data_IF_154065683570
#
_entry.id   IF_154065683570
#
_cell.length_a   1.000
_cell.length_b   1.000
_cell.length_c   1.000
_cell.angle_alpha   90.00
_cell.angle_beta   90.00
_cell.angle_gamma   90.00
#
_symmetry.space_group_name_H-M   'P 1'
#
loop_
_entity.id
_entity.type
_entity.pdbx_description
1 polymer ?
#
# COMPACT_ATOMS: atom_id res chain seq x y z
N UNK A 1 -12.01 13.75 5.79
CA UNK A 1 -11.62 13.68 4.40
C UNK A 1 -12.22 12.54 3.63
N UNK A 2 -13.55 12.63 3.68
CA UNK A 2 -14.64 12.49 2.73
C UNK A 2 -14.38 13.07 1.34
N UNK A 3 -13.42 13.98 1.21
CA UNK A 3 -13.02 14.50 -0.10
C UNK A 3 -11.52 14.34 -0.35
N UNK A 4 -10.73 13.99 0.67
CA UNK A 4 -9.40 13.48 0.41
C UNK A 4 -9.48 12.18 -0.37
N UNK A 5 -10.42 11.31 0.00
CA UNK A 5 -10.56 10.03 -0.69
C UNK A 5 -11.13 10.21 -2.09
N UNK A 6 -12.07 11.17 -2.27
CA UNK A 6 -12.86 11.21 -3.50
C UNK A 6 -12.01 11.49 -4.75
N UNK A 7 -11.34 12.65 -4.89
CA UNK A 7 -10.38 12.75 -6.01
C UNK A 7 -9.27 11.72 -5.95
N UNK A 8 -8.88 11.28 -4.75
CA UNK A 8 -7.90 10.23 -4.63
C UNK A 8 -8.40 8.92 -5.23
N UNK A 9 -9.49 8.40 -4.68
CA UNK A 9 -10.09 7.17 -5.20
C UNK A 9 -10.45 7.29 -6.67
N UNK A 10 -10.68 8.51 -7.17
CA UNK A 10 -10.99 8.70 -8.57
C UNK A 10 -9.82 8.31 -9.46
N UNK A 11 -8.67 8.95 -9.27
CA UNK A 11 -7.48 8.62 -10.05
C UNK A 11 -7.06 7.17 -9.84
N UNK A 12 -7.26 6.64 -8.63
CA UNK A 12 -7.02 5.22 -8.38
C UNK A 12 -7.87 4.37 -9.30
N UNK A 13 -9.19 4.54 -9.19
CA UNK A 13 -10.15 3.81 -10.01
C UNK A 13 -9.96 4.09 -11.49
N UNK A 14 -9.55 5.32 -11.83
CA UNK A 14 -9.22 5.62 -13.22
C UNK A 14 -7.99 4.86 -13.67
N UNK A 15 -7.03 4.64 -12.76
CA UNK A 15 -5.85 3.85 -13.10
C UNK A 15 -6.23 2.40 -13.36
N UNK A 16 -6.98 1.78 -12.43
CA UNK A 16 -7.47 0.43 -12.63
C UNK A 16 -8.08 0.26 -14.01
N UNK A 17 -8.92 1.23 -14.40
CA UNK A 17 -9.44 1.26 -15.76
C UNK A 17 -8.33 1.12 -16.79
N UNK A 18 -7.33 2.00 -16.71
CA UNK A 18 -6.24 1.99 -17.68
C UNK A 18 -5.60 0.61 -17.74
N UNK A 19 -5.09 0.13 -16.61
CA UNK A 19 -4.36 -1.14 -16.61
C UNK A 19 -5.28 -2.29 -17.01
N UNK A 20 -6.51 -2.32 -16.47
CA UNK A 20 -7.44 -3.36 -16.87
C UNK A 20 -7.81 -3.26 -18.34
N UNK A 21 -7.88 -2.05 -18.88
CA UNK A 21 -8.31 -1.88 -20.27
C UNK A 21 -7.17 -2.20 -21.22
N UNK A 22 -5.95 -1.77 -20.92
CA UNK A 22 -4.80 -2.14 -21.73
C UNK A 22 -4.75 -3.66 -21.89
N UNK A 23 -4.75 -4.38 -20.77
CA UNK A 23 -4.80 -5.83 -20.83
C UNK A 23 -5.95 -6.34 -21.68
N UNK A 24 -7.12 -5.71 -21.56
CA UNK A 24 -8.25 -6.09 -22.39
C UNK A 24 -7.95 -5.94 -23.87
N UNK A 25 -7.12 -4.97 -24.23
CA UNK A 25 -6.69 -4.83 -25.62
C UNK A 25 -5.82 -6.01 -26.02
N UNK A 26 -4.73 -6.25 -25.29
CA UNK A 26 -3.84 -7.36 -25.60
C UNK A 26 -4.60 -8.69 -25.58
N UNK A 27 -5.48 -8.87 -24.59
CA UNK A 27 -6.27 -10.10 -24.51
C UNK A 27 -7.06 -10.32 -25.80
N UNK A 28 -7.91 -9.36 -26.13
CA UNK A 28 -8.58 -9.37 -27.44
C UNK A 28 -7.65 -9.29 -28.63
N UNK A 29 -6.56 -8.53 -28.53
CA UNK A 29 -5.68 -8.41 -29.69
C UNK A 29 -5.11 -9.75 -30.15
N UNK A 30 -5.09 -10.77 -29.29
CA UNK A 30 -4.52 -12.04 -29.69
C UNK A 30 -5.39 -13.25 -29.40
N UNK A 31 -6.33 -13.18 -28.46
CA UNK A 31 -7.21 -14.30 -28.23
C UNK A 31 -8.57 -14.16 -28.89
N UNK A 32 -9.00 -12.94 -29.24
CA UNK A 32 -10.33 -12.76 -29.85
C UNK A 32 -10.48 -13.57 -31.13
N UNK A 33 -9.36 -13.85 -31.81
CA UNK A 33 -9.39 -14.62 -33.05
C UNK A 33 -10.18 -15.91 -32.87
N UNK A 34 -9.76 -16.76 -31.93
CA UNK A 34 -10.34 -18.09 -31.80
C UNK A 34 -11.26 -18.27 -30.60
N UNK A 35 -11.36 -17.29 -29.69
CA UNK A 35 -12.31 -17.33 -28.58
C UNK A 35 -13.15 -16.06 -28.51
N UNK A 36 -14.07 -15.88 -29.48
CA UNK A 36 -14.93 -14.68 -29.43
C UNK A 36 -15.94 -14.68 -28.29
N UNK A 37 -16.59 -15.82 -27.99
CA UNK A 37 -17.70 -15.81 -27.02
C UNK A 37 -17.42 -14.94 -25.81
N UNK A 38 -16.22 -15.06 -25.24
CA UNK A 38 -15.98 -14.24 -24.07
C UNK A 38 -14.54 -13.73 -23.96
N UNK A 39 -13.80 -13.68 -25.09
CA UNK A 39 -12.78 -12.67 -25.40
C UNK A 39 -13.07 -11.95 -26.72
N UNK A 40 -14.30 -11.46 -26.90
CA UNK A 40 -14.69 -10.93 -28.19
C UNK A 40 -14.52 -9.43 -28.31
N UNK A 41 -15.62 -8.71 -28.18
CA UNK A 41 -15.61 -7.33 -27.72
C UNK A 41 -14.60 -7.06 -26.62
N UNK A 42 -13.97 -5.87 -26.70
CA UNK A 42 -12.94 -5.48 -25.75
C UNK A 42 -13.40 -5.64 -24.30
N UNK A 43 -14.49 -4.95 -23.93
CA UNK A 43 -15.00 -5.05 -22.57
C UNK A 43 -15.38 -6.46 -22.17
N UNK A 44 -15.70 -7.30 -23.14
CA UNK A 44 -16.03 -8.70 -22.85
C UNK A 44 -14.82 -9.43 -22.30
N UNK A 45 -13.69 -9.36 -23.02
CA UNK A 45 -12.43 -9.89 -22.47
C UNK A 45 -12.05 -9.15 -21.20
N UNK A 46 -12.26 -7.83 -21.17
CA UNK A 46 -11.99 -7.05 -19.97
C UNK A 46 -12.70 -7.62 -18.76
N UNK A 47 -13.98 -7.99 -18.93
CA UNK A 47 -14.71 -8.61 -17.83
C UNK A 47 -14.05 -9.89 -17.37
N UNK A 48 -13.83 -10.82 -18.31
CA UNK A 48 -13.25 -12.10 -17.96
C UNK A 48 -11.88 -11.93 -17.32
N UNK A 49 -11.08 -10.99 -17.84
CA UNK A 49 -9.82 -10.63 -17.19
C UNK A 49 -10.05 -10.25 -15.74
N UNK A 50 -11.19 -9.63 -15.44
CA UNK A 50 -11.53 -9.21 -14.09
C UNK A 50 -12.25 -10.34 -13.36
N UNK A 51 -13.04 -11.13 -14.11
CA UNK A 51 -13.53 -12.39 -13.55
C UNK A 51 -12.39 -13.34 -13.22
N UNK A 52 -11.31 -13.32 -14.01
CA UNK A 52 -10.11 -14.07 -13.63
C UNK A 52 -9.53 -13.54 -12.33
N UNK A 53 -9.52 -12.22 -12.16
CA UNK A 53 -8.94 -11.62 -10.95
C UNK A 53 -9.77 -11.94 -9.72
N UNK A 54 -11.09 -11.80 -9.82
CA UNK A 54 -11.97 -12.01 -8.66
C UNK A 54 -12.33 -13.48 -8.42
N UNK A 55 -11.83 -14.40 -9.25
CA UNK A 55 -11.64 -15.82 -8.97
C UNK A 55 -12.93 -16.66 -9.02
N UNK A 56 -14.10 -16.04 -9.09
CA UNK A 56 -15.42 -16.69 -9.10
C UNK A 56 -15.56 -17.92 -9.98
N UNK A 57 -15.71 -19.10 -9.36
CA UNK A 57 -15.86 -20.38 -10.06
C UNK A 57 -14.65 -20.68 -10.95
N UNK A 62 -12.42 -21.21 -17.68
CA UNK A 62 -11.99 -20.39 -18.79
C UNK A 62 -10.52 -20.61 -19.19
N UNK A 63 -9.62 -20.57 -18.20
CA UNK A 63 -8.22 -20.38 -18.52
C UNK A 63 -7.64 -21.63 -19.16
N UNK A 64 -8.12 -22.80 -18.75
CA UNK A 64 -7.47 -24.03 -19.17
C UNK A 64 -7.71 -24.32 -20.65
N UNK A 65 -8.92 -24.17 -21.19
CA UNK A 65 -9.06 -24.35 -22.65
C UNK A 65 -8.31 -23.29 -23.44
N UNK A 66 -8.37 -22.03 -23.03
CA UNK A 66 -7.57 -20.99 -23.67
C UNK A 66 -6.10 -21.32 -23.55
N UNK A 67 -5.67 -21.82 -22.38
CA UNK A 67 -4.30 -22.29 -22.22
C UNK A 67 -4.02 -23.52 -23.08
N UNK A 68 -5.02 -24.38 -23.27
CA UNK A 68 -4.82 -25.56 -24.09
C UNK A 68 -4.65 -25.20 -25.56
N UNK A 69 -5.61 -24.46 -26.12
CA UNK A 69 -5.59 -24.13 -27.54
C UNK A 69 -4.35 -23.29 -27.87
N UNK A 70 -4.26 -22.11 -27.26
CA UNK A 70 -3.02 -21.34 -27.32
C UNK A 70 -2.13 -21.72 -26.14
N UNK A 71 -1.03 -22.43 -26.36
CA UNK A 71 -0.03 -22.56 -25.30
C UNK A 71 0.72 -21.25 -25.17
N UNK A 72 1.62 -21.14 -24.21
CA UNK A 72 2.35 -19.91 -23.93
C UNK A 72 1.43 -18.74 -23.59
N UNK A 73 0.13 -19.01 -23.36
CA UNK A 73 -0.80 -17.95 -22.99
C UNK A 73 -0.61 -17.50 -21.55
N UNK A 74 -0.04 -18.36 -20.72
CA UNK A 74 0.38 -17.96 -19.38
C UNK A 74 1.35 -16.79 -19.43
N UNK A 75 2.05 -16.60 -20.54
CA UNK A 75 2.90 -15.43 -20.74
C UNK A 75 2.13 -14.15 -20.90
N UNK A 76 0.81 -14.19 -20.76
CA UNK A 76 0.00 -13.00 -20.62
C UNK A 76 -0.78 -13.02 -19.32
N UNK A 77 -1.42 -14.14 -19.00
CA UNK A 77 -2.27 -14.18 -17.80
C UNK A 77 -1.45 -13.99 -16.54
N UNK A 78 -0.30 -14.65 -16.44
CA UNK A 78 0.55 -14.50 -15.27
C UNK A 78 1.08 -13.08 -15.16
N UNK A 79 1.77 -12.52 -16.17
CA UNK A 79 2.29 -11.16 -16.00
C UNK A 79 1.23 -10.12 -15.72
N UNK A 80 0.06 -10.24 -16.35
CA UNK A 80 -0.95 -9.19 -16.19
C UNK A 80 -1.52 -9.24 -14.77
N UNK A 81 -1.76 -10.46 -14.25
CA UNK A 81 -2.15 -10.60 -12.86
C UNK A 81 -1.10 -9.99 -11.94
N UNK A 82 0.18 -10.26 -12.21
CA UNK A 82 1.23 -9.66 -11.41
C UNK A 82 1.12 -8.15 -11.39
N UNK A 83 0.87 -7.54 -12.55
CA UNK A 83 0.85 -6.08 -12.63
C UNK A 83 -0.29 -5.52 -11.81
N UNK A 84 -1.51 -6.04 -12.00
CA UNK A 84 -2.64 -5.61 -11.18
C UNK A 84 -2.35 -5.80 -9.70
N UNK A 85 -1.91 -7.00 -9.31
CA UNK A 85 -1.62 -7.26 -7.91
C UNK A 85 -0.45 -6.42 -7.42
N UNK A 86 0.57 -6.20 -8.27
CA UNK A 86 1.58 -5.17 -8.03
C UNK A 86 0.92 -3.85 -7.68
N UNK A 87 0.13 -3.33 -8.63
CA UNK A 87 -0.42 -1.99 -8.52
C UNK A 87 -1.29 -1.84 -7.27
N UNK A 88 -2.12 -2.85 -6.99
CA UNK A 88 -2.93 -2.80 -5.77
C UNK A 88 -2.04 -2.76 -4.54
N UNK A 89 -1.07 -3.67 -4.47
CA UNK A 89 -0.11 -3.68 -3.37
C UNK A 89 0.57 -2.32 -3.26
N UNK A 90 1.11 -1.82 -4.39
CA UNK A 90 1.88 -0.58 -4.39
C UNK A 90 1.04 0.58 -3.85
N UNK A 91 -0.23 0.66 -4.27
CA UNK A 91 -1.13 1.68 -3.73
C UNK A 91 -1.18 1.62 -2.22
N UNK A 92 -1.50 0.44 -1.67
CA UNK A 92 -1.66 0.30 -0.24
C UNK A 92 -0.36 0.56 0.50
N UNK A 93 0.75 0.07 -0.03
CA UNK A 93 2.06 0.34 0.58
C UNK A 93 2.29 1.84 0.68
N UNK A 94 2.13 2.55 -0.43
CA UNK A 94 2.24 3.99 -0.43
C UNK A 94 1.39 4.62 0.66
N UNK A 95 0.08 4.35 0.62
CA UNK A 95 -0.83 4.88 1.63
C UNK A 95 -0.33 4.60 3.04
N UNK A 96 0.16 3.38 3.28
CA UNK A 96 0.71 3.04 4.58
C UNK A 96 1.94 3.88 4.89
N UNK A 97 2.96 3.78 4.03
CA UNK A 97 4.20 4.51 4.24
C UNK A 97 3.94 6.02 4.29
N UNK A 98 3.11 6.51 3.39
CA UNK A 98 2.76 7.94 3.38
C UNK A 98 2.01 8.35 4.63
N UNK A 99 1.26 7.44 5.23
CA UNK A 99 0.55 7.75 6.47
C UNK A 99 1.52 7.84 7.65
N UNK A 100 2.45 6.90 7.75
CA UNK A 100 3.37 6.88 8.90
C UNK A 100 4.17 8.18 8.99
N UNK A 101 4.43 8.82 7.85
CA UNK A 101 5.00 10.16 7.89
C UNK A 101 4.01 11.18 8.44
N UNK A 102 2.74 11.09 8.03
CA UNK A 102 1.74 12.03 8.50
C UNK A 102 1.63 12.01 10.03
N UNK A 103 1.61 10.81 10.62
CA UNK A 103 1.54 10.70 12.06
C UNK A 103 2.84 11.15 12.71
N UNK A 104 3.98 10.88 12.06
CA UNK A 104 5.28 11.32 12.56
C UNK A 104 5.32 12.83 12.77
N UNK A 105 4.59 13.59 11.94
CA UNK A 105 4.58 15.04 12.00
C UNK A 105 3.37 15.59 12.75
N UNK A 106 2.81 14.79 13.66
CA UNK A 106 1.66 15.25 14.45
C UNK A 106 2.08 15.88 15.77
N UNK A 107 3.12 15.32 16.42
CA UNK A 107 3.80 16.05 17.49
C UNK A 107 4.03 17.51 17.14
N UNK A 108 4.54 17.74 15.94
CA UNK A 108 4.84 19.10 15.51
C UNK A 108 3.57 19.93 15.36
N UNK A 109 2.45 19.28 15.02
CA UNK A 109 1.21 20.01 14.84
C UNK A 109 0.68 20.61 16.12
N UNK A 110 0.70 19.83 17.22
CA UNK A 110 0.27 20.36 18.51
C UNK A 110 1.17 21.51 18.94
N UNK A 111 2.48 21.26 18.94
CA UNK A 111 3.47 22.29 19.24
C UNK A 111 3.20 23.58 18.47
N UNK A 112 2.67 23.47 17.26
CA UNK A 112 2.35 24.66 16.48
C UNK A 112 1.19 25.42 17.10
N UNK A 113 0.08 24.73 17.39
CA UNK A 113 -1.07 25.41 18.00
C UNK A 113 -0.76 25.94 19.40
N UNK A 114 0.34 25.52 20.02
CA UNK A 114 0.80 26.18 21.23
C UNK A 114 1.29 27.59 20.91
N UNK A 115 2.25 27.68 19.99
CA UNK A 115 2.70 28.99 19.51
C UNK A 115 1.55 29.78 18.91
N UNK A 116 0.82 29.17 17.97
CA UNK A 116 -0.36 29.79 17.35
C UNK A 116 -1.22 30.52 18.38
N UNK A 117 -1.56 29.82 19.46
CA UNK A 117 -2.54 30.34 20.41
C UNK A 117 -1.89 31.31 21.39
N UNK A 118 -0.67 31.02 21.84
CA UNK A 118 -0.05 31.85 22.86
C UNK A 118 0.41 33.20 22.30
N UNK A 119 0.65 33.28 20.99
CA UNK A 119 0.83 34.58 20.35
C UNK A 119 -0.45 35.40 20.43
N UNK A 120 -1.55 34.84 19.91
CA UNK A 120 -2.84 35.51 20.00
C UNK A 120 -3.21 35.78 21.45
N UNK A 121 -2.67 34.98 22.38
CA UNK A 121 -2.86 35.27 23.80
C UNK A 121 -2.19 36.57 24.18
N UNK A 122 -0.90 36.73 23.85
CA UNK A 122 -0.26 38.02 24.17
C UNK A 122 -0.98 39.14 23.43
N UNK A 123 -1.23 38.95 22.12
CA UNK A 123 -1.75 40.01 21.28
C UNK A 123 -3.06 40.57 21.81
N UNK A 124 -3.86 39.74 22.47
CA UNK A 124 -4.99 40.25 23.23
C UNK A 124 -4.50 41.03 24.44
N UNK A 125 -3.64 40.40 25.24
CA UNK A 125 -3.10 41.03 26.45
C UNK A 125 -2.43 42.36 26.12
N UNK A 126 -1.63 42.40 25.06
CA UNK A 126 -0.92 43.63 24.71
C UNK A 126 -1.90 44.70 24.28
N UNK A 127 -2.85 44.34 23.42
CA UNK A 127 -3.88 45.27 23.00
C UNK A 127 -4.69 45.73 24.22
N UNK A 128 -5.13 44.77 25.03
CA UNK A 128 -5.80 45.06 26.30
C UNK A 128 -5.13 46.14 27.12
N UNK A 129 -3.90 45.88 27.54
CA UNK A 129 -3.21 46.82 28.41
C UNK A 129 -2.92 48.12 27.69
N UNK A 130 -2.66 48.05 26.38
CA UNK A 130 -2.48 49.26 25.59
C UNK A 130 -3.78 50.06 25.50
N UNK A 131 -4.87 49.41 25.12
CA UNK A 131 -6.16 50.06 24.94
C UNK A 131 -6.74 50.57 26.25
N UNK A 132 -6.03 50.36 27.37
CA UNK A 132 -6.41 50.90 28.67
C UNK A 132 -5.50 52.05 29.09
N UNK A 133 -4.92 52.73 28.11
CA UNK A 133 -4.05 53.88 28.29
C UNK A 133 -4.67 55.14 27.70
N UNK A 134 -5.95 55.08 27.32
CA UNK A 134 -6.65 56.21 26.76
C UNK A 134 -7.97 56.51 27.44
N UNK B 1 8.51 7.84 18.61
CA UNK B 1 7.28 7.12 18.33
C UNK B 1 7.55 5.71 17.87
N UNK B 2 7.45 4.62 18.65
CA UNK B 2 6.69 4.14 19.80
C UNK B 2 5.19 4.09 19.52
N UNK B 3 4.67 5.02 18.73
CA UNK B 3 3.26 4.96 18.33
C UNK B 3 3.13 5.37 16.87
N UNK B 4 4.17 5.97 16.30
CA UNK B 4 4.24 6.07 14.86
C UNK B 4 4.33 4.69 14.23
N UNK B 5 5.14 3.81 14.84
CA UNK B 5 5.28 2.46 14.33
C UNK B 5 4.00 1.64 14.56
N UNK B 6 3.34 1.84 15.71
CA UNK B 6 2.29 0.89 16.13
C UNK B 6 1.11 0.85 15.17
N UNK B 7 0.33 1.94 14.97
CA UNK B 7 -0.66 1.89 13.86
C UNK B 7 -0.04 1.66 12.51
N UNK B 8 1.20 2.09 12.29
CA UNK B 8 1.90 1.82 11.05
C UNK B 8 2.13 0.33 10.87
N UNK B 9 2.90 -0.27 11.78
CA UNK B 9 3.15 -1.71 11.72
C UNK B 9 1.86 -2.53 11.74
N UNK B 10 0.77 -1.96 12.26
CA UNK B 10 -0.50 -2.68 12.27
C UNK B 10 -1.03 -2.88 10.85
N UNK B 11 -1.22 -1.79 10.11
CA UNK B 11 -1.70 -1.92 8.73
C UNK B 11 -0.70 -2.68 7.87
N UNK B 12 0.60 -2.58 8.17
CA UNK B 12 1.61 -3.37 7.46
C UNK B 12 1.32 -4.85 7.59
N UNK B 13 1.27 -5.35 8.81
CA UNK B 13 1.08 -6.78 8.98
C UNK B 13 -0.39 -7.16 9.08
N UNK B 14 -1.29 -6.19 8.90
CA UNK B 14 -2.62 -6.50 8.38
C UNK B 14 -2.58 -6.74 6.89
N UNK B 15 -1.71 -6.01 6.17
CA UNK B 15 -1.54 -6.25 4.74
C UNK B 15 -0.94 -7.62 4.47
N UNK B 16 0.18 -7.93 5.15
CA UNK B 16 0.78 -9.26 5.02
C UNK B 16 -0.28 -10.34 5.17
N UNK B 17 -1.14 -10.21 6.18
CA UNK B 17 -2.27 -11.11 6.32
C UNK B 17 -3.05 -11.22 5.02
N UNK B 18 -3.48 -10.09 4.48
CA UNK B 18 -4.28 -10.09 3.25
C UNK B 18 -3.57 -10.86 2.15
N UNK B 19 -2.35 -10.42 1.80
CA UNK B 19 -1.64 -11.02 0.68
C UNK B 19 -1.33 -12.48 0.96
N UNK B 20 -0.87 -12.78 2.17
CA UNK B 20 -0.60 -14.18 2.52
C UNK B 20 -1.88 -15.01 2.52
N UNK B 21 -2.99 -14.41 2.91
CA UNK B 21 -4.24 -15.18 3.02
C UNK B 21 -4.86 -15.39 1.64
N UNK B 22 -4.84 -14.37 0.78
CA UNK B 22 -5.32 -14.54 -0.58
C UNK B 22 -4.59 -15.71 -1.24
N UNK B 23 -3.27 -15.69 -1.21
CA UNK B 23 -2.50 -16.81 -1.73
C UNK B 23 -2.91 -18.13 -1.11
N UNK B 24 -3.18 -18.13 0.21
CA UNK B 24 -3.63 -19.34 0.87
C UNK B 24 -4.95 -19.84 0.28
N UNK B 25 -5.80 -18.93 -0.18
CA UNK B 25 -7.02 -19.34 -0.86
C UNK B 25 -6.70 -20.03 -2.18
N UNK B 26 -5.97 -19.33 -3.05
CA UNK B 26 -5.60 -19.91 -4.35
C UNK B 26 -4.83 -21.21 -4.15
N UNK B 27 -3.89 -21.23 -3.22
CA UNK B 27 -3.15 -22.46 -2.93
C UNK B 27 -4.12 -23.58 -2.62
N UNK B 28 -5.09 -23.31 -1.75
CA UNK B 28 -5.95 -24.37 -1.27
C UNK B 28 -6.96 -24.62 -2.39
N UNK B 29 -7.37 -23.54 -3.07
CA UNK B 29 -8.41 -23.62 -4.10
C UNK B 29 -8.04 -24.57 -5.22
N UNK B 30 -6.75 -24.86 -5.40
CA UNK B 30 -6.35 -25.74 -6.50
C UNK B 30 -5.42 -26.86 -6.10
N UNK B 31 -4.69 -26.75 -4.99
CA UNK B 31 -3.86 -27.87 -4.55
C UNK B 31 -4.49 -28.71 -3.45
N UNK B 32 -5.46 -28.18 -2.71
CA UNK B 32 -6.06 -28.95 -1.62
C UNK B 32 -6.68 -30.25 -2.10
N UNK B 33 -7.09 -30.29 -3.37
CA UNK B 33 -7.68 -31.50 -3.93
C UNK B 33 -6.80 -32.73 -3.66
N UNK B 34 -5.56 -32.69 -4.14
CA UNK B 34 -4.71 -33.87 -4.09
C UNK B 34 -3.62 -33.79 -3.03
N UNK B 35 -3.43 -32.64 -2.37
CA UNK B 35 -2.47 -32.54 -1.27
C UNK B 35 -3.11 -31.97 -0.01
N UNK B 36 -3.99 -32.74 0.66
CA UNK B 36 -4.61 -32.21 1.89
C UNK B 36 -3.68 -32.08 3.09
N UNK B 37 -2.78 -33.06 3.33
CA UNK B 37 -2.00 -33.08 4.58
C UNK B 37 -1.46 -31.70 4.94
N UNK B 38 -0.93 -30.97 3.96
CA UNK B 38 -0.42 -29.67 4.34
C UNK B 38 -0.63 -28.59 3.27
N UNK B 39 -1.59 -28.79 2.36
CA UNK B 39 -2.41 -27.75 1.71
C UNK B 39 -3.89 -28.01 1.90
N UNK B 40 -4.31 -28.25 3.14
CA UNK B 40 -5.62 -28.75 3.49
C UNK B 40 -6.54 -27.61 3.89
N UNK B 41 -6.64 -27.34 5.20
CA UNK B 41 -7.49 -26.21 5.55
C UNK B 41 -6.72 -24.97 5.10
N UNK B 42 -7.40 -23.82 5.06
CA UNK B 42 -6.78 -22.64 4.48
C UNK B 42 -5.48 -22.26 5.18
N UNK B 43 -5.54 -22.08 6.50
CA UNK B 43 -4.36 -21.69 7.25
C UNK B 43 -3.22 -22.69 7.16
N UNK B 44 -3.55 -23.95 6.89
CA UNK B 44 -2.53 -24.98 6.73
C UNK B 44 -1.67 -24.69 5.51
N UNK B 45 -2.30 -24.51 4.35
CA UNK B 45 -1.56 -24.06 3.18
C UNK B 45 -0.93 -22.69 3.41
N UNK B 46 -1.65 -21.80 4.11
CA UNK B 46 -1.09 -20.50 4.45
C UNK B 46 0.24 -20.64 5.18
N UNK B 47 0.32 -21.57 6.14
CA UNK B 47 1.58 -21.79 6.84
C UNK B 47 2.67 -22.22 5.88
N UNK B 48 2.42 -23.28 5.11
CA UNK B 48 3.44 -23.78 4.19
C UNK B 48 3.85 -22.72 3.20
N UNK B 49 2.89 -21.94 2.70
CA UNK B 49 3.23 -20.78 1.88
C UNK B 49 4.21 -19.87 2.58
N UNK B 50 4.11 -19.78 3.91
CA UNK B 50 5.00 -18.94 4.70
C UNK B 50 6.23 -19.73 5.10
N UNK B 51 6.07 -21.05 5.31
CA UNK B 51 7.22 -21.93 5.41
C UNK B 51 8.04 -21.92 4.13
N UNK B 52 7.37 -21.83 2.98
CA UNK B 52 8.09 -21.66 1.72
C UNK B 52 8.88 -20.36 1.73
N UNK B 53 8.28 -19.29 2.27
CA UNK B 53 8.94 -17.99 2.26
C UNK B 53 10.15 -17.96 3.20
N UNK B 54 9.99 -18.50 4.42
CA UNK B 54 11.07 -18.46 5.40
C UNK B 54 12.09 -19.58 5.24
N UNK B 55 11.88 -20.46 4.26
CA UNK B 55 12.87 -21.32 3.62
C UNK B 55 13.35 -22.54 4.43
N UNK B 56 13.32 -22.53 5.76
CA UNK B 56 13.33 -23.71 6.66
C UNK B 56 13.29 -25.07 5.96
N UNK B 57 14.11 -25.31 4.94
CA UNK B 57 14.58 -26.65 4.54
C UNK B 57 13.50 -27.69 4.26
N UNK B 58 12.26 -27.44 4.68
CA UNK B 58 11.14 -28.33 4.41
C UNK B 58 10.27 -27.78 3.30
N UNK B 59 10.53 -26.55 2.89
CA UNK B 59 10.01 -26.03 1.63
C UNK B 59 10.63 -26.74 0.44
N UNK B 60 11.82 -27.33 0.61
CA UNK B 60 12.37 -28.16 -0.46
C UNK B 60 11.72 -29.54 -0.48
N UNK B 61 11.42 -30.10 0.69
CA UNK B 61 10.67 -31.33 0.80
C UNK B 61 9.18 -31.20 0.54
N UNK B 62 8.73 -30.01 0.15
CA UNK B 62 7.34 -29.76 -0.22
C UNK B 62 7.19 -29.49 -1.72
N UNK B 63 7.97 -28.57 -2.27
CA UNK B 63 7.60 -27.95 -3.53
C UNK B 63 7.75 -28.94 -4.68
N UNK B 64 8.79 -29.78 -4.60
CA UNK B 64 9.10 -30.65 -5.73
C UNK B 64 8.03 -31.70 -5.97
N UNK B 65 7.50 -32.42 -4.96
CA UNK B 65 6.39 -33.33 -5.27
C UNK B 65 5.14 -32.62 -5.74
N UNK B 66 4.78 -31.50 -5.11
CA UNK B 66 3.66 -30.70 -5.60
C UNK B 66 3.94 -30.23 -7.03
N UNK B 67 5.18 -29.83 -7.31
CA UNK B 67 5.57 -29.47 -8.66
C UNK B 67 5.55 -30.68 -9.59
N UNK B 68 5.92 -31.85 -9.08
CA UNK B 68 5.87 -33.07 -9.87
C UNK B 68 4.44 -33.43 -10.25
N UNK B 69 3.57 -33.60 -9.25
CA UNK B 69 2.21 -34.06 -9.51
C UNK B 69 1.47 -33.06 -10.38
N UNK B 70 1.31 -31.82 -9.88
CA UNK B 70 0.81 -30.73 -10.71
C UNK B 70 2.00 -30.04 -11.36
N UNK B 71 2.21 -30.18 -12.67
CA UNK B 71 3.17 -29.29 -13.34
C UNK B 71 2.53 -27.92 -13.48
N UNK B 72 3.27 -26.96 -14.02
CA UNK B 72 2.80 -25.57 -14.13
C UNK B 72 2.43 -24.96 -12.78
N UNK B 73 2.77 -25.62 -11.68
CA UNK B 73 2.50 -25.07 -10.35
C UNK B 73 3.43 -23.93 -10.00
N UNK B 74 4.61 -23.88 -10.63
CA UNK B 74 5.48 -22.73 -10.51
C UNK B 74 4.78 -21.44 -10.95
N UNK B 75 3.75 -21.55 -11.79
CA UNK B 75 2.93 -20.40 -12.17
C UNK B 75 2.08 -19.91 -11.04
N UNK B 76 2.23 -20.46 -9.85
CA UNK B 76 1.67 -19.85 -8.65
C UNK B 76 2.76 -19.57 -7.62
N UNK B 77 3.67 -20.52 -7.41
CA UNK B 77 4.67 -20.33 -6.36
C UNK B 77 5.61 -19.18 -6.70
N UNK B 78 6.06 -19.11 -7.95
CA UNK B 78 6.95 -18.03 -8.37
C UNK B 78 6.23 -16.69 -8.28
N UNK B 79 5.08 -16.48 -8.95
CA UNK B 79 4.46 -15.14 -8.87
C UNK B 79 4.10 -14.71 -7.45
N UNK B 80 3.65 -15.64 -6.61
CA UNK B 80 3.21 -15.24 -5.28
C UNK B 80 4.41 -14.82 -4.44
N UNK B 81 5.52 -15.55 -4.56
CA UNK B 81 6.76 -15.14 -3.91
C UNK B 81 7.17 -13.75 -4.39
N UNK B 82 7.09 -13.52 -5.71
CA UNK B 82 7.43 -12.19 -6.22
C UNK B 82 6.59 -11.11 -5.54
N UNK B 83 5.29 -11.36 -5.39
CA UNK B 83 4.40 -10.34 -4.85
C UNK B 83 4.77 -10.01 -3.42
N UNK B 84 4.90 -11.04 -2.57
CA UNK B 84 5.35 -10.83 -1.20
C UNK B 84 6.69 -10.09 -1.15
N UNK B 85 7.67 -10.59 -1.89
CA UNK B 85 8.99 -9.96 -1.87
C UNK B 85 8.94 -8.55 -2.46
N UNK B 86 8.10 -8.32 -3.46
CA UNK B 86 7.91 -6.96 -3.95
C UNK B 86 7.26 -6.10 -2.88
N UNK B 87 6.21 -6.61 -2.22
CA UNK B 87 5.53 -5.83 -1.18
C UNK B 87 6.47 -5.47 -0.04
N UNK B 88 7.27 -6.44 0.41
CA UNK B 88 8.24 -6.16 1.47
C UNK B 88 9.24 -5.10 0.98
N UNK B 89 9.81 -5.31 -0.21
CA UNK B 89 10.71 -4.33 -0.80
C UNK B 89 10.03 -2.97 -0.88
N UNK B 90 8.82 -2.94 -1.45
CA UNK B 90 8.13 -1.67 -1.67
C UNK B 90 7.94 -0.93 -0.36
N UNK B 91 7.53 -1.64 0.70
CA UNK B 91 7.42 -1.01 2.03
C UNK B 91 8.71 -0.32 2.43
N UNK B 92 9.82 -1.07 2.40
CA UNK B 92 11.09 -0.51 2.86
C UNK B 92 11.55 0.64 1.98
N UNK B 93 11.37 0.50 0.66
CA UNK B 93 11.72 1.59 -0.26
C UNK B 93 10.97 2.85 0.13
N UNK B 94 9.65 2.75 0.25
CA UNK B 94 8.84 3.87 0.70
C UNK B 94 9.39 4.49 1.96
N UNK B 95 9.52 3.69 3.02
CA UNK B 95 10.05 4.18 4.29
C UNK B 95 11.38 4.91 4.08
N UNK B 96 12.25 4.35 3.26
CA UNK B 96 13.53 4.99 2.96
C UNK B 96 13.30 6.32 2.24
N UNK B 97 12.63 6.26 1.09
CA UNK B 97 12.39 7.47 0.30
C UNK B 97 11.59 8.48 1.11
N UNK B 98 10.55 8.01 1.82
CA UNK B 98 9.74 8.93 2.60
C UNK B 98 10.59 9.59 3.68
N UNK B 99 11.58 8.85 4.23
CA UNK B 99 12.42 9.38 5.30
C UNK B 99 13.37 10.45 4.78
N UNK B 100 13.98 10.24 3.63
CA UNK B 100 14.93 11.21 3.08
C UNK B 100 14.28 12.56 2.88
N UNK B 101 12.97 12.59 2.60
CA UNK B 101 12.24 13.86 2.61
C UNK B 101 12.13 14.43 4.01
N UNK B 102 11.86 13.58 5.01
CA UNK B 102 11.72 14.08 6.38
C UNK B 102 12.99 14.78 6.84
N UNK B 103 14.15 14.18 6.57
CA UNK B 103 15.41 14.80 6.94
C UNK B 103 15.68 16.04 6.10
N UNK B 104 15.28 16.02 4.83
CA UNK B 104 15.46 17.18 3.95
C UNK B 104 14.78 18.41 4.53
N UNK B 105 13.67 18.24 5.26
CA UNK B 105 12.91 19.34 5.82
C UNK B 105 13.22 19.57 7.29
N UNK B 106 14.41 19.18 7.75
CA UNK B 106 14.80 19.40 9.13
C UNK B 106 15.54 20.71 9.31
N UNK B 107 16.33 21.10 8.31
CA UNK B 107 16.91 22.44 8.27
C UNK B 107 15.81 23.48 8.49
N UNK B 108 14.66 23.30 7.83
CA UNK B 108 13.54 24.22 7.98
C UNK B 108 12.95 24.18 9.38
N UNK B 109 13.04 23.03 10.06
CA UNK B 109 12.48 22.93 11.39
C UNK B 109 13.21 23.79 12.41
N UNK B 110 14.54 23.76 12.37
CA UNK B 110 15.32 24.61 13.27
C UNK B 110 15.03 26.07 13.00
N UNK B 111 15.16 26.49 11.73
CA UNK B 111 14.83 27.84 11.31
C UNK B 111 13.47 28.28 11.84
N UNK B 112 12.53 27.35 11.97
CA UNK B 112 11.21 27.69 12.51
C UNK B 112 11.30 28.05 13.99
N UNK B 113 11.93 27.20 14.80
CA UNK B 113 12.08 27.49 16.22
C UNK B 113 12.92 28.73 16.49
N UNK B 114 13.68 29.21 15.52
CA UNK B 114 14.30 30.52 15.66
C UNK B 114 13.25 31.62 15.66
N UNK B 115 12.41 31.65 14.62
CA UNK B 115 11.30 32.58 14.58
C UNK B 115 10.36 32.36 15.75
N UNK B 116 9.92 31.10 15.95
CA UNK B 116 9.07 30.72 17.06
C UNK B 116 9.52 31.38 18.36
N UNK B 117 10.80 31.24 18.68
CA UNK B 117 11.30 31.68 19.98
C UNK B 117 11.56 33.18 20.01
N UNK B 118 12.09 33.74 18.92
CA UNK B 118 12.46 35.15 18.92
C UNK B 118 11.24 36.06 18.88
N UNK B 119 10.12 35.57 18.37
CA UNK B 119 8.85 36.29 18.53
C UNK B 119 8.47 36.37 20.00
N UNK B 120 8.38 35.20 20.64
CA UNK B 120 8.09 35.16 22.07
C UNK B 120 9.12 35.94 22.88
N UNK B 121 10.34 36.07 22.35
CA UNK B 121 11.36 36.88 23.00
C UNK B 121 10.95 38.36 22.99
N UNK B 122 10.67 38.90 21.80
CA UNK B 122 10.03 40.20 21.65
C UNK B 122 8.80 40.37 22.53
N UNK B 123 7.85 39.44 22.42
CA UNK B 123 6.57 39.61 23.09
C UNK B 123 6.72 39.72 24.61
N UNK B 124 7.73 39.06 25.17
CA UNK B 124 8.08 39.32 26.56
C UNK B 124 8.65 40.72 26.72
N UNK B 125 9.67 41.04 25.92
CA UNK B 125 10.29 42.37 25.96
C UNK B 125 9.27 43.48 25.78
N UNK B 126 8.34 43.32 24.84
CA UNK B 126 7.37 44.37 24.57
C UNK B 126 6.40 44.51 25.73
N UNK B 127 5.82 43.39 26.19
CA UNK B 127 5.07 43.43 27.45
C UNK B 127 5.86 44.06 28.57
N UNK B 128 7.08 43.58 28.76
CA UNK B 128 7.93 44.03 29.85
C UNK B 128 8.04 45.54 29.88
N UNK B 129 8.53 46.13 28.78
CA UNK B 129 8.69 47.58 28.71
C UNK B 129 7.36 48.29 28.77
N UNK B 130 6.32 47.69 28.18
CA UNK B 130 4.98 48.27 28.27
C UNK B 130 4.46 48.23 29.70
N UNK B 131 4.51 47.05 30.33
CA UNK B 131 3.97 46.93 31.69
C UNK B 131 4.81 47.68 32.71
N UNK B 132 5.86 48.37 32.28
CA UNK B 132 6.60 49.28 33.14
C UNK B 132 6.26 50.73 32.86
N UNK B 133 5.09 51.01 32.27
CA UNK B 133 4.64 52.37 32.13
C UNK B 133 3.42 52.69 32.99
N UNK B 134 3.15 51.87 34.00
CA UNK B 134 2.04 52.13 34.89
C UNK B 134 2.45 52.11 36.35
#
# INVERSE_FOLDING_TARGET
GFITALPGMASVFLLMTIIFYIGAVIATKLFAASFPDWFGDLGLSAYTLFQIMTLDDWSDGIVRPVMQVYPYAWLFFVPFIMITTFAVVNLLVGLIVNSMQDAHHAEDGERTDAYRDEVLARLEQIDQRLNALGETKK
GFITALPGMASVFLLMTIIFYIGAVIATKLFAASFPDWFGDLGLSAYTLFQIMTLDDWSDGIVRPVMQVYPYAWLFFVPFIMITTFAVVNLLVGLIVNSMQDAHHAEDGERTDAYRDEVLARLEQIDQRLNALGETKK
#
